data_IF_477491812335
#
_entry.id   IF_477491812335
#
_cell.length_a   1.000
_cell.length_b   1.000
_cell.length_c   1.000
_cell.angle_alpha   90.00
_cell.angle_beta   90.00
_cell.angle_gamma   90.00
#
_symmetry.space_group_name_H-M   'P 1'
#
loop_
_entity.id
_entity.type
_entity.pdbx_description
1 polymer ?
#
# COMPACT_ATOMS: atom_id res chain seq x y z
N UNK A 1 8.56 33.48 44.54
CA UNK A 1 9.05 32.55 44.67
C UNK A 1 7.83 31.38 44.42
N UNK A 2 7.86 30.56 43.10
CA UNK A 2 6.89 29.57 42.47
C UNK A 2 6.96 28.74 43.83
N UNK A 3 5.60 28.62 44.53
CA UNK A 3 5.75 27.38 45.57
C UNK A 3 6.10 25.92 44.82
N UNK A 4 6.47 25.18 45.33
CA UNK A 4 7.84 24.28 45.14
C UNK A 4 5.90 23.07 45.39
N UNK A 5 4.98 23.31 45.39
CA UNK A 5 3.56 22.19 44.72
C UNK A 5 3.24 22.73 43.70
N UNK A 6 3.58 24.07 42.90
CA UNK A 6 3.18 24.40 41.64
C UNK A 6 4.15 23.64 41.10
N UNK A 7 5.35 23.95 40.70
CA UNK A 7 6.36 23.26 40.00
C UNK A 7 6.08 21.70 40.18
N UNK A 8 5.45 21.03 40.97
CA UNK A 8 5.49 18.99 41.47
C UNK A 8 4.20 18.70 40.54
N UNK A 9 3.18 19.86 40.26
CA UNK A 9 1.94 19.50 39.82
C UNK A 9 1.55 19.97 37.90
N UNK A 10 2.88 21.01 37.32
CA UNK A 10 3.35 20.89 36.33
C UNK A 10 4.26 19.49 35.63
N UNK A 11 5.07 19.27 36.61
CA UNK A 11 5.62 17.90 36.06
C UNK A 11 5.20 16.91 36.52
N UNK A 12 4.26 16.56 37.11
CA UNK A 12 3.11 15.45 37.08
C UNK A 12 1.86 15.40 35.70
N UNK A 13 1.64 16.77 35.82
CA UNK A 13 0.54 16.86 34.01
C UNK A 13 1.44 16.74 32.84
N UNK A 14 2.67 17.57 32.62
CA UNK A 14 3.66 17.35 31.93
C UNK A 14 4.53 15.68 31.78
N UNK A 15 4.35 14.67 32.93
CA UNK A 15 4.69 13.51 32.72
C UNK A 15 3.59 12.78 31.88
N UNK A 16 2.08 13.02 32.58
CA UNK A 16 0.79 12.26 32.32
C UNK A 16 0.05 12.74 30.74
N UNK A 17 0.62 14.00 30.22
CA UNK A 17 0.51 13.71 28.88
C UNK A 17 1.75 13.05 28.07
N UNK A 18 2.89 13.60 28.30
CA UNK A 18 4.02 12.88 27.53
C UNK A 18 4.52 11.74 27.66
N UNK A 19 3.85 10.97 28.63
CA UNK A 19 4.47 9.34 29.03
C UNK A 19 3.19 8.51 27.98
N UNK A 20 2.31 8.48 27.68
CA UNK A 20 1.02 8.02 26.64
C UNK A 20 1.44 8.36 25.26
N UNK A 21 1.75 10.02 24.92
CA UNK A 21 2.30 10.31 23.73
C UNK A 21 3.52 10.11 23.12
N UNK A 22 4.89 9.79 24.01
CA UNK A 22 6.09 8.92 23.47
C UNK A 22 5.71 7.09 23.49
N UNK A 23 4.62 6.67 24.14
CA UNK A 23 4.57 5.28 24.26
C UNK A 23 4.00 4.90 22.76
N UNK A 24 3.02 5.65 22.70
CA UNK A 24 2.19 5.52 21.44
C UNK A 24 3.15 5.78 20.55
N UNK A 25 3.80 7.21 20.11
CA UNK A 25 5.18 7.50 18.81
C UNK A 25 5.80 6.42 19.01
N UNK A 26 6.32 5.46 19.80
CA UNK A 26 7.36 4.50 20.20
C UNK A 26 6.88 3.50 19.91
N UNK A 27 5.44 2.75 20.19
CA UNK A 27 4.61 1.50 19.64
C UNK A 27 4.31 1.40 18.11
N UNK A 28 3.49 2.99 18.31
CA UNK A 28 3.31 2.71 16.23
C UNK A 28 4.30 3.04 15.14
N UNK A 29 5.57 3.32 15.64
CA UNK A 29 6.96 3.82 14.86
C UNK A 29 6.93 2.72 13.85
N UNK A 30 6.49 1.84 13.76
CA UNK A 30 7.03 0.48 13.27
C UNK A 30 5.61 -0.20 12.83
N UNK A 31 4.97 0.45 12.57
CA UNK A 31 3.30 -0.25 12.57
C UNK A 31 2.30 0.69 11.46
N UNK A 32 3.08 2.01 11.19
CA UNK A 32 2.56 3.01 10.64
C UNK A 32 3.46 2.74 8.82
N UNK A 33 2.77 2.37 8.30
CA UNK A 33 3.36 2.56 6.70
C UNK A 33 3.74 3.68 6.21
N UNK A 34 3.22 4.99 6.87
CA UNK A 34 4.12 6.37 5.61
C UNK A 34 4.69 6.52 5.03
N UNK A 35 5.95 5.46 5.37
CA UNK A 35 7.69 5.25 4.32
C UNK A 35 7.91 4.07 3.86
N UNK A 36 6.85 3.00 3.56
CA UNK A 36 7.20 1.98 2.48
C UNK A 36 8.00 2.64 1.11
N UNK A 37 8.75 3.14 0.55
CA UNK A 37 9.27 3.25 0.12
C UNK A 37 9.53 2.17 -1.12
N UNK A 38 9.00 2.21 -2.09
CA UNK A 38 9.02 0.86 -2.99
C UNK A 38 10.29 1.16 -3.71
N UNK A 39 10.96 -0.27 -3.18
CA UNK A 39 12.44 0.01 -4.06
C UNK A 39 12.96 0.44 -5.24
N UNK A 40 13.08 1.66 -6.18
CA UNK A 40 12.89 1.86 -7.70
C UNK A 40 12.99 0.22 -8.39
N UNK A 41 13.41 -0.49 -8.12
CA UNK A 41 13.61 -1.65 -9.05
C UNK A 41 12.11 -2.61 -9.12
N UNK A 42 11.18 -2.41 -8.00
CA UNK A 42 10.31 -2.30 -7.60
C UNK A 42 9.05 -1.56 -8.73
N UNK A 43 9.22 -0.13 -8.93
CA UNK A 43 8.18 0.59 -9.71
C UNK A 43 8.22 0.29 -11.14
N UNK A 44 7.46 -0.12 -11.84
CA UNK A 44 7.46 -0.05 -13.29
C UNK A 44 6.44 0.78 -13.86
N UNK A 45 6.97 1.36 -15.14
CA UNK A 45 5.94 2.68 -15.78
C UNK A 45 5.08 1.66 -16.56
N UNK A 46 3.98 2.05 -16.90
CA UNK A 46 2.91 1.89 -18.20
C UNK A 46 3.21 0.85 -19.04
N UNK A 47 4.33 1.24 -19.86
CA UNK A 47 5.04 0.93 -21.26
C UNK A 47 5.60 -0.37 -21.18
N UNK A 48 6.93 -0.57 -19.38
CA UNK A 48 7.23 -1.60 -19.32
C UNK A 48 6.47 -2.85 -19.14
N UNK A 49 5.34 -2.54 -17.90
CA UNK A 49 4.28 -3.35 -17.62
C UNK A 49 3.61 -3.76 -19.25
N UNK A 50 3.24 -3.07 -19.73
CA UNK A 50 2.84 -3.85 -21.09
C UNK A 50 3.79 -4.20 -21.79
N UNK A 51 5.03 -4.30 -22.00
CA UNK A 51 5.73 -5.07 -22.74
C UNK A 51 6.15 -6.31 -22.28
N UNK A 52 5.61 -6.44 -20.72
CA UNK A 52 5.49 -7.84 -20.29
C UNK A 52 4.09 -8.92 -20.99
N UNK A 53 3.26 -8.62 -22.02
CA UNK A 53 2.13 -8.82 -22.35
C UNK A 53 1.29 -9.54 -21.63
N UNK A 54 1.42 -11.40 -22.10
CA UNK A 54 0.26 -11.98 -20.98
C UNK A 54 1.28 -12.58 -20.14
N UNK A 55 2.28 -12.22 -19.92
CA UNK A 55 3.11 -12.50 -18.38
C UNK A 55 3.05 -11.20 -17.64
N UNK A 56 2.41 -10.31 -17.92
CA UNK A 56 1.79 -9.39 -16.65
C UNK A 56 0.63 -9.69 -16.24
N UNK A 57 0.03 -9.99 -15.00
CA UNK A 57 -1.28 -10.01 -14.17
C UNK A 57 -1.27 -8.56 -13.79
N UNK A 58 -2.56 -7.30 -14.03
CA UNK A 58 -2.60 -6.71 -13.21
C UNK A 58 -3.38 -6.46 -12.60
N UNK A 59 -3.17 -5.47 -11.09
CA UNK A 59 -4.11 -6.07 -9.90
C UNK A 59 -4.74 -4.56 -9.56
N UNK A 60 -5.51 -4.45 -9.39
CA UNK A 60 -5.92 -3.02 -8.87
C UNK A 60 -6.46 -3.05 -7.51
N UNK A 61 -5.81 -2.53 -6.78
CA UNK A 61 -5.72 -2.23 -5.37
C UNK A 61 -6.82 -1.36 -4.57
N UNK A 62 -7.61 -0.86 -5.38
CA UNK A 62 -8.71 0.60 -5.13
C UNK A 62 -9.90 -0.29 -4.84
N UNK A 63 -10.82 0.28 -3.83
CA UNK A 63 -12.04 0.31 -3.75
C UNK A 63 -13.16 -0.63 -4.58
N UNK A 64 -13.91 -1.71 -4.71
CA UNK A 64 -14.67 -2.75 -5.18
C UNK A 64 -15.73 -1.77 -6.26
N UNK A 65 -15.92 -0.05 -5.93
CA UNK A 65 -16.90 0.36 -6.42
C UNK A 65 -16.07 1.27 -7.33
N UNK A 66 -14.51 1.64 -7.08
CA UNK A 66 -13.39 2.30 -8.42
C UNK A 66 -13.34 0.84 -9.45
N UNK A 67 -12.99 0.55 -9.32
CA UNK A 67 -12.95 -1.10 -9.73
C UNK A 67 -14.24 -1.33 -10.71
N UNK A 68 -15.53 -1.54 -10.49
CA UNK A 68 -16.76 -1.92 -10.96
C UNK A 68 -16.93 -0.64 -12.46
N UNK A 69 -16.17 0.55 -11.90
CA UNK A 69 -16.91 1.58 -12.84
C UNK A 69 -15.57 1.70 -14.32
N UNK A 70 -14.89 1.64 -13.47
CA UNK A 70 -13.63 1.35 -14.71
C UNK A 70 -12.19 0.76 -14.07
N UNK A 71 -11.68 0.10 -14.93
CA UNK A 71 -10.04 -0.53 -14.46
C UNK A 71 -9.56 -1.39 -15.79
N UNK A 72 -8.01 -1.58 -15.89
CA UNK A 72 -6.87 -1.94 -16.31
C UNK A 72 -8.17 -3.32 -16.81
N UNK A 73 -7.93 -3.33 -18.35
CA UNK A 73 -8.42 -4.33 -18.92
C UNK A 73 -7.84 -5.61 -18.51
N UNK A 74 -8.68 -6.90 -17.88
CA UNK A 74 -8.55 -7.83 -17.46
C UNK A 74 -7.67 -7.57 -15.92
N UNK A 75 -7.81 -6.82 -15.44
CA UNK A 75 -7.22 -6.61 -13.92
C UNK A 75 -8.37 -7.64 -13.11
N UNK A 76 -7.29 -7.74 -11.98
CA UNK A 76 -7.99 -8.84 -10.97
C UNK A 76 -8.31 -7.69 -10.05
N UNK A 77 -9.16 -7.52 -9.09
CA UNK A 77 -9.63 -6.66 -8.06
C UNK A 77 -8.60 -7.27 -6.66
N UNK A 78 -7.98 -6.75 -6.09
CA UNK A 78 -7.66 -7.44 -4.68
C UNK A 78 -6.81 -5.89 -4.08
N UNK A 79 -7.84 -5.32 -2.67
CA UNK A 79 -8.19 -4.68 -2.28
C UNK A 79 -7.47 -5.12 -0.62
N UNK A 80 -7.17 -3.67 0.39
CA UNK A 80 -6.86 -4.70 2.02
C UNK A 80 -8.40 -4.41 2.37
N UNK A 81 -8.71 -4.21 1.77
CA UNK A 81 -10.75 -4.18 3.04
C UNK A 81 -11.18 -5.63 2.59
N UNK A 82 -11.28 -6.13 1.80
CA UNK A 82 -11.32 -7.68 1.72
C UNK A 82 -10.47 -8.65 1.29
N UNK A 83 -9.17 -8.25 1.66
CA UNK A 83 -7.93 -9.03 1.22
C UNK A 83 -8.32 -10.62 1.09
N UNK A 84 -8.59 -10.81 2.77
CA UNK A 84 -8.76 -12.53 2.80
C UNK A 84 -9.78 -13.08 2.44
N UNK A 85 -10.62 -12.54 1.29
CA UNK A 85 -12.08 -13.11 0.10
C UNK A 85 -11.30 -12.91 -0.79
N UNK A 86 -10.55 -11.77 -1.18
CA UNK A 86 -9.69 -11.14 -2.93
C UNK A 86 -8.55 -12.35 -3.07
N UNK A 87 -7.93 -12.84 -1.79
CA UNK A 87 -6.62 -13.15 -2.11
C UNK A 87 -6.66 -14.83 -2.58
N UNK A 88 -7.84 -15.59 -1.98
CA UNK A 88 -7.51 -16.82 -2.53
C UNK A 88 -7.95 -16.74 -4.48
N UNK A 89 -8.76 -15.89 -5.04
CA UNK A 89 -9.35 -15.77 -6.30
C UNK A 89 -7.75 -15.30 -7.22
N UNK A 90 -7.08 -14.24 -6.74
CA UNK A 90 -5.88 -13.87 -7.18
C UNK A 90 -5.29 -15.36 -7.16
N UNK A 91 -4.57 -15.96 -6.13
CA UNK A 91 -3.67 -16.89 -6.27
C UNK A 91 -4.11 -18.03 -7.54
N UNK A 92 -5.50 -18.08 -7.46
CA UNK A 92 -6.13 -19.16 -8.09
C UNK A 92 -5.72 -18.89 -9.48
N UNK A 93 -5.33 -17.46 -10.24
CA UNK A 93 -5.29 -17.08 -11.21
C UNK A 93 -3.84 -16.68 -11.62
N UNK A 94 -2.90 -16.64 -10.42
CA UNK A 94 -1.48 -16.41 -10.22
C UNK A 94 -0.54 -17.66 -10.52
N UNK A 95 0.68 -17.82 -11.10
CA UNK A 95 1.59 -18.25 -11.18
C UNK A 95 2.73 -18.08 -11.16
N UNK A 96 4.28 -18.63 -10.86
CA UNK A 96 5.12 -18.01 -10.20
C UNK A 96 6.04 -17.23 -11.70
N UNK A 97 5.88 -17.95 -12.56
CA UNK A 97 6.10 -17.06 -13.75
C UNK A 97 5.98 -15.60 -14.57
N UNK A 98 4.39 -15.81 -13.53
CA UNK A 98 3.56 -14.14 -13.82
C UNK A 98 4.34 -12.97 -12.83
N UNK A 99 4.23 -11.82 -13.52
CA UNK A 99 4.89 -10.58 -13.39
C UNK A 99 3.44 -9.70 -12.53
N UNK A 100 3.57 -9.32 -11.09
CA UNK A 100 2.23 -8.58 -11.07
C UNK A 100 2.03 -7.23 -10.97
N UNK A 101 1.37 -6.75 -11.17
CA UNK A 101 1.50 -5.05 -11.51
C UNK A 101 0.37 -4.86 -10.32
N UNK A 102 0.81 -4.36 -9.61
CA UNK A 102 -0.41 -3.54 -9.07
C UNK A 102 -0.84 -2.19 -8.87
N UNK A 103 -1.56 -1.60 -8.87
CA UNK A 103 -1.62 -0.18 -9.20
C UNK A 103 -2.93 0.39 -8.40
N UNK A 104 -3.05 1.76 -8.00
CA UNK A 104 -3.92 2.44 -7.05
C UNK A 104 -4.54 3.54 -7.72
N UNK A 105 -5.31 4.53 -7.28
CA UNK A 105 -6.01 5.99 -8.18
C UNK A 105 -4.44 6.44 -8.85
N UNK A 106 -3.38 6.92 -8.11
CA UNK A 106 -2.63 7.52 -8.29
C UNK A 106 -1.20 7.56 -7.61
N UNK A 107 -0.55 8.39 -7.74
CA UNK A 107 1.16 8.11 -7.70
C UNK A 107 1.35 8.12 -6.55
N UNK A 108 0.19 9.21 -5.49
CA UNK A 108 0.40 9.34 -4.31
C UNK A 108 -0.18 8.43 -3.36
N UNK A 109 -1.27 7.48 -4.29
CA UNK A 109 -1.86 6.78 -3.41
C UNK A 109 -0.88 5.48 -2.82
N UNK A 110 -1.09 5.16 -1.57
CA UNK A 110 -0.94 4.05 -0.94
C UNK A 110 -1.11 2.63 -0.99
N UNK A 111 -1.98 2.42 -1.47
CA UNK A 111 -3.34 0.97 -1.21
C UNK A 111 -2.03 -0.05 -2.21
N UNK A 112 -1.35 0.58 -3.17
CA UNK A 112 -1.27 -0.40 -3.92
C UNK A 112 0.45 -0.79 -3.74
N UNK A 113 0.64 0.00 -2.86
CA UNK A 113 2.15 -0.52 -1.93
C UNK A 113 1.62 -1.34 -0.91
N UNK A 114 0.59 -1.48 -0.22
CA UNK A 114 0.63 -2.41 0.82
C UNK A 114 -0.05 -3.37 0.53
N UNK A 115 -0.45 -3.37 -0.83
CA UNK A 115 -1.14 -4.98 -1.35
C UNK A 115 0.10 -4.96 -2.06
N UNK A 116 0.96 -4.33 -2.72
CA UNK A 116 2.37 -5.63 -3.17
C UNK A 116 3.32 -5.70 -1.35
N UNK A 117 3.31 -5.29 -1.03
CA UNK A 117 3.73 -5.54 0.02
C UNK A 117 3.58 -6.94 0.93
N UNK A 118 1.92 -6.87 0.96
CA UNK A 118 1.74 -7.94 1.92
C UNK A 118 1.42 -9.09 0.68
N UNK A 119 1.31 -9.16 -0.71
CA UNK A 119 1.48 -10.03 -1.85
C UNK A 119 3.23 -10.92 -1.47
N UNK A 120 3.95 -9.73 -1.22
CA UNK A 120 5.29 -10.51 -0.88
C UNK A 120 5.17 -11.08 0.66
N UNK A 121 5.43 -10.30 1.53
CA UNK A 121 5.32 -10.38 2.86
C UNK A 121 4.79 -12.00 3.34
N UNK A 122 3.20 -12.36 3.09
CA UNK A 122 2.30 -12.89 3.61
C UNK A 122 1.82 -14.08 2.67
N UNK A 123 1.96 -13.81 1.08
CA UNK A 123 1.97 -14.78 0.05
C UNK A 123 3.31 -15.32 -0.48
N UNK A 124 4.06 -14.47 -0.08
CA UNK A 124 5.52 -14.92 -0.73
C UNK A 124 5.92 -14.90 -2.26
N UNK A 125 5.27 -13.84 -2.64
CA UNK A 125 5.40 -13.52 -4.28
C UNK A 125 6.72 -12.97 -4.54
N UNK A 126 7.81 -13.32 -5.38
CA UNK A 126 8.74 -12.39 -5.50
C UNK A 126 8.77 -11.43 -6.91
N UNK A 127 7.73 -11.20 -7.68
CA UNK A 127 7.30 -10.62 -8.97
C UNK A 127 6.32 -9.67 -8.97
N UNK A 128 6.36 -9.03 -7.76
CA UNK A 128 5.49 -8.19 -7.37
C UNK A 128 6.06 -6.63 -7.81
N UNK A 129 5.16 -5.89 -8.51
CA UNK A 129 5.44 -3.95 -8.90
C UNK A 129 4.71 -3.28 -8.60
N UNK A 130 4.96 -2.37 -8.36
CA UNK A 130 3.75 -1.15 -8.61
C UNK A 130 4.32 -0.09 -9.52
N UNK A 131 2.72 -0.02 -9.87
CA UNK A 131 2.38 0.60 -11.51
C UNK A 131 3.16 2.38 -10.91
N UNK A 132 3.73 3.16 -11.38
CA UNK A 132 3.99 4.26 -11.33
C UNK A 132 2.79 5.28 -11.63
N UNK A 133 2.33 6.68 -11.07
CA UNK A 133 1.46 7.07 -11.53
C UNK A 133 0.12 6.45 -11.65
N UNK A 134 -0.17 5.23 -10.96
CA UNK A 134 -1.27 4.31 -10.97
C UNK A 134 -2.51 4.60 -12.05
N UNK A 135 -4.00 4.52 -12.05
CA UNK A 135 -4.72 4.38 -12.67
C UNK A 135 -5.33 5.89 -13.94
N UNK A 136 -4.41 6.84 -12.86
CA UNK A 136 -4.48 8.29 -13.44
C UNK A 136 -3.73 8.17 -15.01
N UNK A 137 -2.49 7.63 -14.52
CA UNK A 137 -0.92 7.38 -15.92
C UNK A 137 -1.60 6.43 -16.49
N UNK A 138 -2.21 5.12 -16.27
CA UNK A 138 -2.86 3.99 -17.21
C UNK A 138 -3.70 4.70 -18.25
N UNK A 139 -4.77 5.96 -17.64
CA UNK A 139 -5.82 6.66 -18.99
C UNK A 139 -5.17 7.43 -19.31
N UNK A 140 -4.07 8.34 -18.95
CA UNK A 140 -3.48 9.10 -19.77
C UNK A 140 -2.25 8.70 -21.01
N UNK A 141 -1.72 7.80 -20.41
CA UNK A 141 -1.56 6.79 -22.22
C UNK A 141 -2.00 5.43 -22.76
N UNK A 142 -3.72 5.44 -22.37
CA UNK A 142 -3.86 5.42 -23.05
C UNK A 142 -5.52 5.71 -23.47
N UNK A 143 -5.37 7.32 -23.67
CA UNK A 143 -6.00 8.22 -24.31
C UNK A 143 -5.07 8.44 -25.90
#
# INVERSE_FOLDING_TARGET
MVKSSLVRQVLVVAALALVPGLGQAIYFRDKISWQSSVPASEMVTVAQARAWGETAIWVDARPDDEFARDHVPGALSLNEDRWNELLPQFLAAWSQEKKVVVYCSSQSCNASREVARRLRNEAQLKNVFVLEGGWEEWLRTNR
#
